data_IF_452124368720
#
_entry.id   IF_452124368720
#
_cell.length_a   1.000
_cell.length_b   1.000
_cell.length_c   1.000
_cell.angle_alpha   90.00
_cell.angle_beta   90.00
_cell.angle_gamma   90.00
#
_symmetry.space_group_name_H-M   'P 1'
#
loop_
_entity.id
_entity.type
_entity.pdbx_description
1 polymer ?
#
# COMPACT_ATOMS: atom_id res chain seq x y z
N UNK A 1 -5.53 -6.52 34.82
CA UNK A 1 -6.12 -5.29 34.13
C UNK A 1 -5.09 -4.70 33.02
N UNK A 2 -5.92 -4.88 32.09
CA UNK A 2 -5.37 -4.48 30.40
C UNK A 2 -3.93 -4.16 30.28
N UNK A 3 -3.25 -4.60 28.96
CA UNK A 3 -2.26 -4.48 28.26
C UNK A 3 -2.88 -4.40 26.39
N UNK A 4 -3.39 -3.98 26.30
CA UNK A 4 -4.68 -3.86 24.80
C UNK A 4 -4.22 -2.54 24.44
N UNK A 5 -3.11 -1.68 24.21
CA UNK A 5 -3.32 -0.90 23.48
C UNK A 5 -1.59 -0.86 22.33
N UNK A 6 -1.81 -0.84 21.54
CA UNK A 6 -1.10 -0.44 20.24
C UNK A 6 -1.25 -1.68 19.14
N UNK A 7 -2.41 -1.75 18.54
CA UNK A 7 -2.69 -2.68 17.17
C UNK A 7 -4.14 -1.43 16.11
N UNK A 8 -3.98 -0.41 16.64
CA UNK A 8 -5.28 -0.02 15.69
C UNK A 8 -4.99 0.77 14.46
N UNK A 9 -4.10 1.51 14.50
CA UNK A 9 -3.34 2.10 12.72
C UNK A 9 -2.63 1.73 11.61
N UNK A 10 -2.36 0.96 12.17
CA UNK A 10 -0.90 0.02 11.20
C UNK A 10 -1.99 -0.98 10.34
N UNK A 11 -2.96 -1.27 11.07
CA UNK A 11 -4.31 -2.14 10.04
C UNK A 11 -4.77 -1.00 9.37
N UNK A 12 -5.09 -0.45 9.78
CA UNK A 12 -6.17 0.72 8.68
C UNK A 12 -5.71 1.54 7.71
N UNK A 13 -4.16 1.11 7.47
CA UNK A 13 -3.99 2.07 6.35
C UNK A 13 -3.99 0.52 5.14
N UNK A 14 -3.45 -0.73 5.90
CA UNK A 14 -3.90 -1.80 4.72
C UNK A 14 -5.17 -2.13 4.36
N UNK A 15 -5.73 -1.94 5.55
CA UNK A 15 -7.26 -2.29 5.15
C UNK A 15 -8.26 -1.42 4.20
N UNK A 16 -8.04 0.36 4.17
CA UNK A 16 -8.07 1.16 3.28
C UNK A 16 -7.63 0.81 1.88
N UNK A 17 -6.08 0.69 1.75
CA UNK A 17 -5.70 0.02 0.42
C UNK A 17 -6.62 -1.22 -0.05
N UNK A 18 -6.49 -2.38 0.72
CA UNK A 18 -7.54 -3.68 0.23
C UNK A 18 -9.40 -2.95 -0.01
N UNK A 19 -9.69 -1.73 1.13
CA UNK A 19 -11.40 -1.74 -0.02
C UNK A 19 -11.51 -0.60 -0.85
N UNK A 20 -9.94 0.07 -0.95
CA UNK A 20 -10.13 0.67 -1.95
C UNK A 20 -9.75 -0.08 -3.17
N UNK A 21 -9.60 -0.70 -3.49
CA UNK A 21 -8.93 -1.50 -4.31
C UNK A 21 -10.36 -2.89 -4.54
N UNK A 22 -10.98 -3.02 -3.72
CA UNK A 22 -12.29 -3.60 -4.03
C UNK A 22 -13.20 -3.75 -5.01
N UNK A 23 -13.15 -3.08 -6.12
CA UNK A 23 -13.67 -3.50 -7.04
C UNK A 23 -12.55 -4.35 -8.42
N UNK A 24 -11.64 -4.11 -7.88
CA UNK A 24 -10.83 -5.03 -9.00
C UNK A 24 -10.94 -6.22 -8.11
N UNK A 25 -10.58 -7.48 -9.43
CA UNK A 25 -10.41 -9.18 -8.92
C UNK A 25 -9.17 -9.12 -8.23
N UNK A 26 -8.69 -10.41 -7.53
CA UNK A 26 -7.55 -10.52 -6.61
C UNK A 26 -6.32 -10.55 -7.46
N UNK A 27 -6.06 -10.33 -9.14
CA UNK A 27 -5.22 -11.13 -9.92
C UNK A 27 -4.60 -9.27 -10.43
N UNK A 28 -5.73 -8.48 -10.78
CA UNK A 28 -5.77 -6.69 -11.05
C UNK A 28 -5.14 -6.56 -9.92
N UNK A 29 -5.56 -6.81 -8.82
CA UNK A 29 -5.37 -5.99 -7.29
C UNK A 29 -4.03 -6.43 -7.15
N UNK A 30 -3.28 -7.54 -7.57
CA UNK A 30 -1.53 -8.18 -7.44
C UNK A 30 -0.83 -7.47 -7.93
N UNK A 31 -1.56 -7.28 -9.42
CA UNK A 31 -0.57 -6.69 -10.45
C UNK A 31 -0.63 -5.36 -10.40
N UNK A 32 -1.41 -4.55 -9.58
CA UNK A 32 -1.40 -2.85 -9.31
C UNK A 32 -0.33 -2.85 -8.18
N UNK A 33 -0.57 -3.31 -7.38
CA UNK A 33 0.39 -3.60 -5.93
C UNK A 33 1.85 -4.33 -6.26
N UNK A 34 1.73 -4.89 -7.72
CA UNK A 34 3.02 -4.98 -7.77
C UNK A 34 3.72 -3.60 -8.69
N UNK A 35 3.20 -2.93 -9.40
CA UNK A 35 3.50 -2.12 -10.00
C UNK A 35 3.82 -0.92 -9.15
N UNK A 36 2.94 -0.65 -8.03
CA UNK A 36 2.97 0.34 -7.42
C UNK A 36 4.24 -0.14 -6.57
N UNK A 37 4.94 -1.20 -5.54
CA UNK A 37 5.87 -1.30 -5.69
C UNK A 37 7.23 -0.94 -6.25
N UNK A 38 6.80 -1.62 -7.55
CA UNK A 38 8.43 -1.11 -8.59
C UNK A 38 8.56 0.19 -8.77
N UNK A 39 7.66 0.90 -8.68
CA UNK A 39 7.51 2.36 -8.93
C UNK A 39 8.45 2.93 -7.62
N UNK A 40 7.43 2.49 -6.14
CA UNK A 40 8.42 2.97 -5.05
C UNK A 40 9.48 2.74 -4.97
N UNK A 41 10.26 1.56 -5.29
CA UNK A 41 11.97 0.74 -5.69
C UNK A 41 12.41 1.70 -6.65
N UNK A 42 12.33 2.35 -7.97
CA UNK A 42 12.60 2.89 -8.78
C UNK A 42 12.94 4.30 -8.07
N UNK A 43 12.13 4.40 -7.98
CA UNK A 43 12.01 6.33 -7.52
C UNK A 43 12.65 6.68 -5.94
N UNK A 44 12.62 6.00 -5.03
CA UNK A 44 13.53 6.20 -3.93
C UNK A 44 14.60 5.02 -3.68
N UNK A 45 15.28 4.11 -5.21
CA UNK A 45 16.43 4.15 -4.75
C UNK A 45 16.39 2.48 -4.12
N UNK A 46 15.69 1.98 -3.62
CA UNK A 46 15.26 0.88 -2.89
C UNK A 46 15.45 -0.84 -3.04
N UNK A 47 16.04 -1.88 -2.90
CA UNK A 47 15.87 -3.23 -3.26
C UNK A 47 14.42 -3.89 -2.52
N UNK A 48 13.99 -4.84 -3.20
CA UNK A 48 12.73 -5.56 -2.59
C UNK A 48 12.38 -5.90 -1.13
N UNK A 49 13.59 -6.05 -0.57
CA UNK A 49 13.78 -6.01 0.77
C UNK A 49 14.07 -4.97 1.69
N UNK A 50 14.18 -3.74 1.09
CA UNK A 50 13.73 -2.82 1.63
C UNK A 50 11.83 -2.30 1.88
N UNK A 51 11.10 -3.46 1.25
CA UNK A 51 9.86 -3.22 1.54
C UNK A 51 9.14 -3.62 2.46
N UNK A 52 8.48 -2.99 3.42
CA UNK A 52 8.22 -3.85 4.98
C UNK A 52 7.43 -5.25 4.82
N UNK A 53 6.34 -4.67 3.75
CA UNK A 53 5.66 -6.48 3.18
C UNK A 53 6.23 -7.25 2.92
N UNK A 54 7.51 -7.12 2.01
CA UNK A 54 8.18 -8.37 1.98
C UNK A 54 9.27 -8.55 2.60
N UNK A 55 9.72 -8.38 3.44
CA UNK A 55 10.71 -8.59 4.32
C UNK A 55 10.25 -7.98 5.91
N UNK A 56 8.84 -8.66 6.34
CA UNK A 56 8.64 -8.34 7.53
C UNK A 56 9.55 -8.91 9.01
N UNK A 57 9.87 -7.73 9.71
CA UNK A 57 10.77 -8.23 11.21
C UNK A 57 11.83 -7.22 10.87
N UNK A 58 12.38 -6.53 9.37
CA UNK A 58 13.65 -6.05 9.35
C UNK A 58 13.73 -4.70 9.52
N UNK A 59 12.77 -4.00 9.84
CA UNK A 59 12.25 -2.38 9.91
C UNK A 59 12.04 -1.83 10.85
N UNK A 60 12.36 -0.75 11.33
CA UNK A 60 12.09 0.16 12.05
C UNK A 60 10.55 0.59 12.07
N UNK A 61 9.66 0.44 13.21
CA UNK A 61 8.23 0.93 13.07
C UNK A 61 8.25 1.86 12.09
N UNK A 62 8.65 3.37 12.27
CA UNK A 62 8.83 4.44 11.52
C UNK A 62 8.63 4.48 9.53
N UNK A 63 9.91 3.34 9.55
CA UNK A 63 9.84 3.50 8.46
C UNK A 63 8.21 2.22 8.00
N UNK A 64 8.15 1.04 8.45
CA UNK A 64 6.97 0.47 8.36
C UNK A 64 6.30 1.53 7.72
N UNK A 65 5.32 2.06 8.96
CA UNK A 65 4.51 3.58 9.06
C UNK A 65 4.80 4.10 7.67
N UNK A 66 5.52 4.92 7.49
CA UNK A 66 6.06 5.67 6.32
C UNK A 66 5.59 5.01 4.86
N UNK A 67 6.41 3.79 4.72
CA UNK A 67 6.04 2.99 3.18
C UNK A 67 4.74 2.33 3.13
N UNK A 68 3.82 1.82 4.18
CA UNK A 68 2.58 1.84 4.27
C UNK A 68 2.00 3.20 3.86
N UNK A 69 2.04 4.17 4.03
CA UNK A 69 1.29 4.92 3.71
C UNK A 69 1.51 5.86 2.46
N UNK A 70 2.68 5.80 2.56
CA UNK A 70 3.37 6.22 0.91
C UNK A 70 2.55 4.97 -0.70
N UNK A 71 2.67 3.91 -0.23
CA UNK A 71 1.75 3.13 -1.17
C UNK A 71 0.33 3.11 -0.74
N UNK A 72 -0.41 3.38 -0.07
CA UNK A 72 -1.90 4.19 0.34
C UNK A 72 -1.98 5.32 -0.79
N UNK A 73 -1.20 5.96 -0.44
CA UNK A 73 -1.11 7.68 -1.50
C UNK A 73 -0.89 7.14 -2.90
N UNK A 74 -0.03 6.63 -3.17
CA UNK A 74 0.07 6.02 -4.86
C UNK A 74 -0.94 5.09 -5.20
N UNK A 75 -1.49 4.34 -4.48
CA UNK A 75 -2.88 3.12 -4.66
C UNK A 75 -4.14 4.05 -5.23
N UNK A 76 -4.30 4.90 -4.27
CA UNK A 76 -5.46 6.22 -4.38
C UNK A 76 -5.57 7.13 -5.58
N UNK A 77 -4.21 7.68 -6.14
CA UNK A 77 -3.73 8.20 -6.60
C UNK A 77 -3.86 7.58 -8.39
N UNK A 78 -3.59 6.02 -8.73
CA UNK A 78 -3.99 5.14 -9.26
C UNK A 78 -5.45 4.58 -9.80
N UNK A 79 -6.12 4.55 -8.35
CA UNK A 79 -7.57 4.14 -8.28
C UNK A 79 -8.31 5.64 -8.94
N UNK A 80 -7.74 6.86 -8.53
CA UNK A 80 -8.84 7.87 -8.80
C UNK A 80 -8.68 8.16 -10.38
N UNK A 81 -7.15 8.01 -11.38
CA UNK A 81 -6.80 7.63 -12.27
C UNK A 81 -8.14 7.09 -12.99
N UNK A 82 -7.78 5.76 -12.15
CA UNK A 82 -8.76 4.96 -13.50
C UNK A 82 -10.36 5.45 -13.42
N UNK A 83 -10.67 5.78 -12.44
CA UNK A 83 -11.69 6.17 -12.37
C UNK A 83 -11.99 7.16 -13.42
N UNK A 84 -11.47 8.05 -13.92
CA UNK A 84 -11.60 9.65 -14.70
C UNK A 84 -11.08 8.64 -16.29
N UNK A 85 -10.49 7.57 -16.45
CA UNK A 85 -10.71 7.01 -17.85
C UNK A 85 -11.95 6.72 -17.92
N UNK A 86 -12.54 5.89 -16.80
CA UNK A 86 -14.32 5.35 -17.09
C UNK A 86 -15.19 6.49 -16.92
N UNK A 87 -14.98 7.73 -17.10
CA UNK A 87 -16.13 8.54 -17.44
C UNK A 87 -16.03 8.23 -18.91
N UNK A 88 -17.39 7.87 -19.67
CA UNK A 88 -17.79 7.87 -20.50
C UNK A 88 -18.10 8.87 -21.38
N UNK A 89 -17.68 9.85 -22.67
CA UNK A 89 -17.77 11.02 -22.71
C UNK A 89 -19.53 10.71 -24.00
#
# INVERSE_FOLDING_TARGET
MSKKLKQSNDNQSHDNLIQLLSIQTPDERQKLLQNIDGILCNILDLEPNDLPWLNPNKHEEKWEKLMKNLRLIIGKIEYESMQKERTVH
#
